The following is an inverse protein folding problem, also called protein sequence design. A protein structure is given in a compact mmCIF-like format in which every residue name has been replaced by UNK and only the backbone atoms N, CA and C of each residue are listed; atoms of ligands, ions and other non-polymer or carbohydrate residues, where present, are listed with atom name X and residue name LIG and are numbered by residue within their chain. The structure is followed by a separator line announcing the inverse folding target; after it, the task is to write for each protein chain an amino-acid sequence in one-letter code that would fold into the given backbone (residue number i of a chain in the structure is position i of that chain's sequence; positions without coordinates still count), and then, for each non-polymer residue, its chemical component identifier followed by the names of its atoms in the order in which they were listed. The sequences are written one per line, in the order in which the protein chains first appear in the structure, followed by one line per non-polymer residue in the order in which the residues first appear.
data_IF_663941576893
#
_entry.id   IF_663941576893
#
_cell.length_a   1.000
_cell.length_b   1.000
_cell.length_c   1.000
_cell.angle_alpha   90.00
_cell.angle_beta   90.00
_cell.angle_gamma   90.00
#
_symmetry.space_group_name_H-M   'P 1'
#
loop_
_entity.id
_entity.type
_entity.pdbx_description
1 polymer ?
#
# COMPACT_ATOMS: atom_id res chain seq x y z
N UNK A 1 -23.76 1.90 -1.95
CA UNK A 1 -22.15 2.45 -2.33
C UNK A 1 -22.17 2.99 -0.95
N UNK A 2 -20.69 2.91 -1.34
CA UNK A 2 -19.99 3.87 0.23
C UNK A 2 -19.91 5.08 -0.25
N UNK A 3 -19.02 5.43 0.91
CA UNK A 3 -19.24 7.23 0.44
C UNK A 3 -17.65 7.32 0.07
N UNK A 4 -17.15 8.45 -0.31
CA UNK A 4 -16.03 9.13 -0.59
C UNK A 4 -15.03 8.89 0.60
N UNK A 5 -15.27 9.12 1.93
CA UNK A 5 -14.64 9.09 2.73
C UNK A 5 -15.13 7.80 3.78
N UNK A 6 -15.82 6.88 3.68
CA UNK A 6 -15.37 5.36 3.47
C UNK A 6 -14.36 4.69 2.71
N UNK A 7 -14.27 5.13 1.08
CA UNK A 7 -13.41 4.57 -0.08
C UNK A 7 -11.86 5.07 1.02
N UNK A 8 -11.44 6.25 0.90
CA UNK A 8 -10.58 6.62 1.54
C UNK A 8 -10.02 5.95 2.65
N UNK A 9 -11.03 6.04 3.74
CA UNK A 9 -10.36 5.30 4.84
C UNK A 9 -10.33 3.78 4.62
N UNK A 10 -11.06 3.07 3.83
CA UNK A 10 -10.59 1.60 3.38
C UNK A 10 -9.38 1.52 3.20
N UNK A 11 -9.01 2.43 1.71
CA UNK A 11 -7.65 2.42 1.38
C UNK A 11 -6.58 2.18 2.27
N UNK A 12 -6.72 3.16 3.24
CA UNK A 12 -5.82 3.59 4.34
C UNK A 12 -5.65 2.57 5.35
N UNK A 13 -6.72 1.70 5.57
CA UNK A 13 -7.03 1.05 6.47
C UNK A 13 -6.61 -0.39 6.57
N UNK A 14 -7.06 -0.96 5.46
CA UNK A 14 -6.95 -2.59 4.65
C UNK A 14 -6.40 -2.72 3.59
N UNK A 15 -5.52 -1.46 2.73
CA UNK A 15 -4.69 -1.60 1.62
C UNK A 15 -2.69 -0.93 1.68
N UNK A 16 -3.05 0.17 2.71
CA UNK A 16 -1.66 0.74 2.80
C UNK A 16 -1.15 0.47 4.27
N UNK A 17 -2.11 0.77 5.59
CA UNK A 17 -1.37 0.37 6.63
C UNK A 17 -0.79 -0.95 7.59
N UNK A 18 -1.87 -1.90 6.60
CA UNK A 18 -1.48 -3.43 6.71
C UNK A 18 0.26 -3.62 6.92
N UNK A 19 0.90 -2.76 6.07
CA UNK A 19 2.11 -3.13 5.80
C UNK A 19 2.93 -3.02 6.80
N UNK A 20 2.71 -2.36 7.84
CA UNK A 20 3.23 -1.37 9.30
C UNK A 20 3.32 -3.09 10.36
N UNK A 21 2.13 -3.50 10.38
CA UNK A 21 2.11 -4.97 11.34
C UNK A 21 2.92 -5.26 11.43
N UNK A 22 3.48 -6.08 13.13
CA UNK A 22 4.83 -6.44 13.09
C UNK A 22 5.04 -7.63 12.66
N UNK A 23 4.11 -8.40 12.15
CA UNK A 23 4.80 -9.73 10.98
C UNK A 23 4.26 -9.55 9.57
N UNK A 24 4.08 -8.06 9.20
CA UNK A 24 3.79 -7.99 7.88
C UNK A 24 4.26 -8.82 6.65
N UNK A 25 5.42 -8.38 7.17
CA UNK A 25 6.63 -8.79 6.06
C UNK A 25 6.56 -10.80 5.80
N UNK A 26 6.52 -11.48 7.30
CA UNK A 26 6.55 -12.77 7.29
C UNK A 26 5.37 -13.11 6.55
N UNK A 27 4.03 -12.57 6.71
CA UNK A 27 2.99 -12.86 6.24
C UNK A 27 3.11 -12.36 4.68
N UNK A 28 3.70 -11.52 4.25
CA UNK A 28 3.68 -11.43 2.68
C UNK A 28 4.68 -12.39 1.75
N UNK A 29 5.98 -12.66 2.47
CA UNK A 29 6.77 -13.64 2.41
C UNK A 29 5.88 -15.01 2.26
N UNK A 30 5.10 -15.69 3.25
CA UNK A 30 4.24 -16.77 2.97
C UNK A 30 3.20 -16.36 2.03
N UNK A 31 2.46 -15.24 1.99
CA UNK A 31 1.79 -15.24 1.07
C UNK A 31 1.79 -15.66 -0.61
N UNK A 32 3.27 -14.73 -0.90
CA UNK A 32 3.87 -15.16 -2.38
C UNK A 32 4.58 -16.34 -2.45
N UNK A 33 4.92 -16.92 -1.02
CA UNK A 33 5.46 -18.49 -1.45
C UNK A 33 4.51 -19.10 -1.80
N UNK A 34 3.34 -18.85 -1.93
CA UNK A 34 1.89 -19.93 -2.12
C UNK A 34 2.32 -20.08 -3.75
N UNK A 35 2.26 -19.45 -4.19
CA UNK A 35 2.15 -19.65 -5.94
C UNK A 35 3.71 -18.67 -6.49
N UNK A 36 4.51 -19.43 -6.39
CA UNK A 36 6.20 -18.94 -7.10
C UNK A 36 6.13 -18.96 -8.21
N UNK A 37 4.92 -19.49 -9.33
CA UNK A 37 5.09 -19.40 -10.78
C UNK A 37 4.17 -18.55 -10.82
N UNK A 38 3.05 -17.82 -9.92
CA UNK A 38 2.58 -16.69 -10.07
C UNK A 38 3.00 -15.12 -10.92
N UNK A 39 2.10 -14.21 -10.98
CA UNK A 39 2.38 -13.16 -11.15
C UNK A 39 3.01 -12.65 -10.30
N UNK A 40 4.29 -11.98 -10.26
CA UNK A 40 5.31 -11.74 -9.25
C UNK A 40 5.54 -12.48 -7.91
N UNK A 41 5.81 -14.01 -8.14
CA UNK A 41 6.29 -15.10 -7.76
C UNK A 41 7.20 -14.66 -6.96
N UNK A 42 8.48 -14.32 -7.73
CA UNK A 42 9.73 -13.99 -7.44
C UNK A 42 10.14 -12.91 -5.99
N UNK A 43 8.84 -12.17 -6.02
CA UNK A 43 9.14 -11.27 -5.00
C UNK A 43 9.00 -11.72 -3.47
N UNK A 44 8.94 -13.02 -3.26
CA UNK A 44 8.63 -13.51 -2.01
C UNK A 44 10.40 -13.76 -1.41
N UNK A 45 10.64 -14.76 -2.22
CA UNK A 45 12.02 -15.01 -2.45
C UNK A 45 12.93 -13.81 -2.36
N UNK A 46 12.81 -12.43 -3.22
CA UNK A 46 13.45 -11.48 -3.05
C UNK A 46 13.34 -10.56 -1.80
N UNK A 47 12.20 -10.74 -0.75
CA UNK A 47 12.16 -10.18 0.50
C UNK A 47 12.84 -11.12 1.46
N UNK A 48 12.66 -12.34 1.07
CA UNK A 48 13.55 -13.35 2.19
C UNK A 48 15.30 -12.93 2.12
N UNK A 49 15.37 -12.61 0.66
CA UNK A 49 17.13 -12.58 0.57
C UNK A 49 17.22 -11.15 1.15
N UNK A 50 16.77 -10.07 1.09
CA UNK A 50 16.77 -8.79 2.13
C UNK A 50 16.55 -9.03 3.62
N UNK A 51 15.97 -9.68 4.26
CA UNK A 51 16.16 -9.64 5.08
C UNK A 51 17.16 -11.02 5.96
N UNK A 52 17.64 -11.96 4.74
CA UNK A 52 18.56 -12.94 5.17
C UNK A 52 20.36 -11.98 4.79
N UNK A 53 20.08 -10.93 4.28
CA UNK A 53 21.31 -10.03 4.16
C UNK A 53 20.81 -9.29 5.36
N UNK A 54 20.42 -9.08 6.54
CA UNK A 54 20.02 -7.82 7.36
C UNK A 54 19.42 -7.05 7.01
N UNK A 55 18.62 -6.27 6.49
CA UNK A 55 17.74 -5.35 6.40
C UNK A 55 16.80 -5.60 7.31
N UNK A 56 16.68 -4.48 7.94
CA UNK A 56 15.71 -4.41 9.08
C UNK A 56 14.21 -4.54 8.34
N UNK A 57 13.09 -5.85 9.38
CA UNK A 57 12.07 -5.79 8.48
C UNK A 57 11.09 -4.05 9.01
N UNK A 58 11.57 -3.18 9.41
CA UNK A 58 10.75 -2.02 9.54
C UNK A 58 11.03 -1.36 8.23
N UNK A 59 12.08 -1.31 8.03
CA UNK A 59 12.27 -0.64 6.66
C UNK A 59 11.67 -0.85 5.37
N UNK A 60 11.55 -2.51 4.63
CA UNK A 60 11.30 -3.17 4.32
C UNK A 60 9.02 -2.76 4.63
N UNK A 61 8.93 -3.20 5.73
CA UNK A 61 7.95 -2.51 5.91
C UNK A 61 7.49 -0.98 5.43
N UNK A 62 8.04 -0.07 5.90
CA UNK A 62 7.98 1.64 5.05
C UNK A 62 7.79 1.60 3.52
N UNK A 63 8.71 0.63 3.34
CA UNK A 63 9.12 1.08 1.65
C UNK A 63 7.61 0.04 1.31
N UNK A 64 7.36 -0.94 1.66
CA UNK A 64 6.31 -2.24 0.97
C UNK A 64 4.81 -0.89 1.17
N UNK A 65 4.46 -0.47 2.27
CA UNK A 65 3.89 0.55 2.40
C UNK A 65 3.65 1.81 1.74
N UNK A 66 4.57 2.83 1.22
CA UNK A 66 5.49 3.38 0.20
C UNK A 66 4.36 3.22 -0.98
N UNK A 67 4.78 2.05 -1.54
CA UNK A 67 4.93 1.19 -2.54
C UNK A 67 3.12 1.24 -2.55
N UNK A 68 2.53 0.22 -1.52
CA UNK A 68 0.74 0.48 -1.58
C UNK A 68 0.42 1.94 -1.88
N UNK A 69 0.50 3.19 -1.11
CA UNK A 69 0.79 3.86 -0.99
C UNK A 69 0.16 4.63 -2.75
N UNK A 70 1.76 4.59 -3.06
CA UNK A 70 1.88 4.74 -4.33
C UNK A 70 0.88 4.13 -5.80
N UNK A 71 0.41 3.23 -5.53
CA UNK A 71 0.05 2.08 -6.45
C UNK A 71 -1.37 2.30 -6.06
N UNK A 72 -2.16 3.04 -5.13
CA UNK A 72 -3.50 3.46 -4.98
C UNK A 72 -3.72 4.94 -5.62
N UNK A 73 -2.49 5.75 -5.37
CA UNK A 73 -2.59 7.01 -5.54
C UNK A 73 -2.57 7.14 -7.46
N UNK A 74 -1.69 6.36 -7.71
CA UNK A 74 -1.51 6.29 -8.91
C UNK A 74 -2.72 5.61 -9.89
N UNK A 75 -3.65 5.04 -9.52
CA UNK A 75 -4.84 4.20 -9.60
C UNK A 75 -5.91 5.48 -9.69
N UNK A 76 -6.04 6.09 -8.63
CA UNK A 76 -7.06 7.00 -8.15
C UNK A 76 -6.43 8.40 -9.18
N UNK A 77 -5.60 8.65 -9.82
CA UNK A 77 -5.19 9.50 -10.64
C UNK A 77 -5.26 9.31 -12.10
N UNK A 78 -4.85 7.58 -12.16
CA UNK A 78 -5.47 7.48 -13.96
C UNK A 78 -7.03 7.61 -14.05
N UNK A 79 -8.04 7.48 -13.12
CA UNK A 79 -9.40 7.32 -13.03
C UNK A 79 -9.51 8.72 -13.47
N UNK A 80 -8.77 9.75 -12.78
CA UNK A 80 -9.50 11.23 -13.64
C UNK A 80 -8.29 11.52 -14.52
N UNK A 81 -7.09 11.07 -15.16
CA UNK A 81 -6.48 11.83 -16.02
C UNK A 81 -5.66 10.39 -16.55
N UNK A 82 -6.16 9.90 -17.82
CA UNK A 82 -6.85 10.14 -18.74
C UNK A 82 -8.58 9.80 -18.58
N UNK A 83 -8.70 9.47 -16.92
CA UNK A 83 -10.09 9.59 -17.07
C UNK A 83 -10.89 8.28 -16.96
N UNK A 84 -11.79 8.01 -16.33
CA UNK A 84 -13.10 7.09 -16.80
C UNK A 84 -14.42 7.31 -16.33
N UNK A 85 -15.64 7.28 -17.58
CA UNK A 85 -16.79 7.92 -17.48
C UNK A 85 -17.60 7.59 -15.91
N UNK A 86 -17.52 8.83 -15.34
CA UNK A 86 -18.27 8.56 -13.95
C UNK A 86 -17.58 9.50 -13.26
N UNK A 87 -18.30 10.75 -12.50
CA UNK A 87 -18.18 11.91 -12.10
C UNK A 87 -17.95 11.59 -10.62
N UNK A 88 -17.96 10.65 -10.16
CA UNK A 88 -17.32 10.46 -8.94
C UNK A 88 -16.00 9.81 -8.47
N UNK A 89 -15.82 9.96 -8.94
CA UNK A 89 -13.80 8.90 -8.87
C UNK A 89 -13.02 10.17 -9.01
N UNK A 90 -13.39 11.48 -9.50
CA UNK A 90 -12.68 12.47 -9.52
C UNK A 90 -11.99 13.10 -8.43
N UNK A 91 -10.45 14.04 -8.32
CA UNK A 91 -10.00 14.33 -7.46
C UNK A 91 -9.52 13.22 -6.39
N UNK A 92 -9.86 12.48 -6.23
CA UNK A 92 -9.72 10.97 -5.15
C UNK A 92 -7.81 11.08 -4.71
N UNK A 93 -7.55 11.10 -5.70
CA UNK A 93 -5.78 11.37 -5.35
C UNK A 93 -5.34 12.35 -4.31
N UNK A 94 -6.06 13.08 -4.78
CA UNK A 94 -6.04 14.59 -3.85
C UNK A 94 -6.13 14.70 -2.28
N UNK A 95 -7.35 14.23 -2.10
CA UNK A 95 -7.48 13.75 -0.99
C UNK A 95 -6.71 12.62 0.22
N UNK A 96 -6.76 11.69 -0.91
CA UNK A 96 -5.96 10.19 -0.43
C UNK A 96 -5.33 10.79 0.43
N UNK A 97 -3.94 11.31 0.72
CA UNK A 97 -3.00 12.10 1.28
C UNK A 97 -3.74 12.93 2.84
N UNK A 98 -4.62 13.82 2.67
CA UNK A 98 -5.83 14.30 4.23
C UNK A 98 -6.41 13.50 4.74
N UNK A 99 -6.65 12.11 4.18
CA UNK A 99 -7.37 11.04 4.46
C UNK A 99 -6.66 10.10 5.53
N UNK A 100 -5.46 10.37 5.37
CA UNK A 100 -4.46 9.28 6.55
C UNK A 100 -5.23 9.63 7.64
N UNK A 101 -5.32 8.24 8.47
CA UNK A 101 -5.66 8.34 9.78
C UNK A 101 -4.71 8.99 10.63
N UNK A 102 -3.08 9.02 10.51
CA UNK A 102 -2.51 9.55 11.07
C UNK A 102 -2.71 11.72 11.02
N UNK A 103 -3.11 11.67 10.31
CA UNK A 103 -2.90 13.22 10.15
C UNK A 103 -1.79 13.86 9.48
N UNK A 104 -1.13 12.85 8.80
CA UNK A 104 0.45 13.42 8.52
C UNK A 104 1.19 13.12 7.62
N UNK A 105 0.10 12.86 6.68
CA UNK A 105 0.70 12.82 4.94
C UNK A 105 1.49 11.65 4.81
N UNK A 106 1.22 10.38 5.55
CA UNK A 106 1.83 9.18 5.42
C UNK A 106 3.08 8.90 6.38
N UNK A 107 3.91 10.22 7.15
CA UNK A 107 4.69 10.31 7.63
C UNK A 107 4.73 9.36 8.86
N UNK A 108 5.42 8.23 9.21
CA UNK A 108 5.46 7.83 10.77
C UNK A 108 5.82 8.44 11.96
N UNK A 109 5.50 8.23 13.17
CA UNK A 109 6.80 8.44 13.94
C UNK A 109 7.74 7.94 14.14
N UNK A 110 8.59 9.25 14.78
CA UNK A 110 9.80 9.24 14.70
C UNK A 110 10.37 8.33 15.51
N UNK A 111 10.35 6.83 15.18
CA UNK A 111 11.07 5.56 16.14
C UNK A 111 11.11 4.64 15.44
#
# INVERSE_FOLDING_TARGET
MGTREELLRHLWESIIDPHLGPEAVERTIAGLGRHPEGPFGDAGAALQRLLDAGAAPRDIQITCRFAAYEAVFCTLYAMDDPGVDGGDVFMLHEDLLGADPSGRDGRLDGR
#
